data_IF_026091483826
#
_entry.id   IF_026091483826
#
_cell.length_a   1.000
_cell.length_b   1.000
_cell.length_c   1.000
_cell.angle_alpha   90.00
_cell.angle_beta   90.00
_cell.angle_gamma   90.00
#
_symmetry.space_group_name_H-M   'P 1'
#
loop_
_entity.id
_entity.type
_entity.pdbx_description
1 polymer ?
#
# COMPACT_ATOMS: atom_id res chain seq x y z
N UNK A 1 -7.03 2.23 5.15
CA UNK A 1 -7.32 1.22 6.80
C UNK A 1 -8.29 2.67 7.34
N UNK A 2 -8.19 3.68 7.21
CA UNK A 2 -8.84 5.17 7.34
C UNK A 2 -10.14 5.03 6.47
N UNK A 3 -10.19 5.07 4.86
CA UNK A 3 -10.85 4.74 3.71
C UNK A 3 -11.66 3.49 4.24
N UNK A 4 -11.45 2.25 4.68
CA UNK A 4 -12.38 1.46 5.17
C UNK A 4 -13.17 1.43 6.75
N UNK A 5 -12.54 2.57 7.39
CA UNK A 5 -13.69 3.10 8.73
C UNK A 5 -12.71 1.84 9.93
N UNK A 6 -11.97 1.53 10.24
CA UNK A 6 -11.33 1.02 11.12
C UNK A 6 -11.61 1.96 12.41
N UNK A 7 -12.09 1.20 13.69
CA UNK A 7 -12.03 2.42 14.85
C UNK A 7 -11.20 1.16 15.65
N UNK A 8 -10.17 1.46 16.77
CA UNK A 8 -9.99 2.62 16.74
C UNK A 8 -9.04 3.53 16.05
N UNK A 9 -8.64 4.36 15.39
CA UNK A 9 -7.55 5.02 15.10
C UNK A 9 -6.09 4.61 16.26
N UNK A 10 -4.99 4.06 16.03
CA UNK A 10 -4.09 3.94 16.41
C UNK A 10 -2.53 4.44 15.51
N UNK A 11 -2.11 4.38 16.28
CA UNK A 11 -0.49 5.44 16.15
C UNK A 11 0.11 4.63 14.90
N UNK A 12 -0.21 3.51 14.56
CA UNK A 12 -0.03 2.71 13.17
C UNK A 12 -0.27 3.61 11.94
N UNK A 13 -1.66 4.38 12.03
CA UNK A 13 -2.18 5.13 11.14
C UNK A 13 -0.79 6.05 10.51
N UNK A 14 -0.44 6.82 11.74
CA UNK A 14 0.54 7.67 11.43
C UNK A 14 1.78 6.72 10.80
N UNK A 15 2.15 5.80 10.84
CA UNK A 15 3.00 4.70 10.78
C UNK A 15 2.83 5.01 8.93
N UNK A 16 1.71 4.41 8.37
CA UNK A 16 1.11 4.48 7.13
C UNK A 16 1.54 5.35 6.68
N UNK A 17 1.24 6.74 7.03
CA UNK A 17 1.20 7.98 6.56
C UNK A 17 2.89 7.87 5.92
N UNK A 18 3.58 7.92 6.75
CA UNK A 18 4.90 8.30 6.96
C UNK A 18 5.70 7.28 5.76
N UNK A 19 5.49 5.97 5.61
CA UNK A 19 5.81 5.29 4.60
C UNK A 19 5.52 5.46 3.17
N UNK A 20 4.50 6.21 3.38
CA UNK A 20 3.83 6.77 1.88
C UNK A 20 5.03 7.99 1.84
N UNK A 21 4.78 8.83 2.55
CA UNK A 21 5.80 10.34 2.40
C UNK A 21 7.16 9.94 2.55
N UNK A 22 7.66 8.89 2.77
CA UNK A 22 8.96 8.56 2.80
C UNK A 22 9.75 7.62 1.30
N UNK A 23 8.68 6.87 1.00
CA UNK A 23 8.67 6.85 -0.33
C UNK A 23 8.44 7.79 -1.59
N UNK A 24 7.94 8.44 -0.94
CA UNK A 24 7.31 9.48 -2.09
C UNK A 24 8.85 10.62 -2.40
N UNK A 25 9.20 10.98 -1.20
CA UNK A 25 10.56 11.74 -0.68
C UNK A 25 11.81 10.97 -1.91
N UNK A 26 11.71 9.92 -1.51
CA UNK A 26 12.55 8.83 -2.28
C UNK A 26 12.71 8.82 -3.79
N UNK A 27 11.10 8.72 -4.68
CA UNK A 27 11.28 8.15 -5.52
C UNK A 27 10.80 9.47 -6.41
N UNK A 28 10.30 10.86 -5.61
CA UNK A 28 9.69 11.92 -6.49
C UNK A 28 8.01 11.17 -6.89
N UNK A 29 7.88 10.65 -6.77
CA UNK A 29 6.48 9.90 -7.24
C UNK A 29 5.78 9.43 -6.16
N UNK A 30 4.27 9.84 -6.24
CA UNK A 30 3.24 9.65 -5.02
C UNK A 30 2.79 7.96 -5.43
N UNK A 31 2.88 7.23 -4.04
CA UNK A 31 2.95 5.40 -4.06
C UNK A 31 1.86 5.19 -4.50
N UNK A 32 0.50 6.31 -4.02
CA UNK A 32 -1.14 5.60 -3.62
C UNK A 32 -1.61 6.72 -4.71
N UNK A 33 -1.44 6.63 -6.28
CA UNK A 33 -2.18 7.98 -7.02
C UNK A 33 -3.55 8.07 -7.10
N UNK A 34 -4.62 7.53 -6.08
CA UNK A 34 -5.96 7.13 -6.19
C UNK A 34 -6.79 8.58 -6.63
N UNK A 35 -7.71 8.27 -7.44
CA UNK A 35 -8.48 9.70 -7.51
C UNK A 35 -10.15 9.58 -6.77
N UNK A 36 -10.27 8.37 -6.43
CA UNK A 36 -10.95 8.02 -5.32
C UNK A 36 -10.57 6.64 -4.23
N UNK A 37 -11.66 6.58 -3.45
CA UNK A 37 -11.28 5.91 -1.99
C UNK A 37 -11.42 4.18 -2.43
N UNK A 38 -12.13 3.76 -3.92
CA UNK A 38 -11.72 2.47 -4.40
C UNK A 38 -10.08 2.50 -5.12
N UNK A 39 -10.33 3.95 -6.30
CA UNK A 39 -8.81 3.70 -6.78
C UNK A 39 -7.95 3.66 -5.67
N UNK A 40 -8.15 4.06 -4.49
CA UNK A 40 -6.73 3.99 -3.85
C UNK A 40 -6.59 2.58 -3.03
N UNK A 41 -7.80 1.69 -2.73
CA UNK A 41 -7.75 0.51 -1.95
C UNK A 41 -7.25 -0.95 -3.53
N UNK A 42 -7.25 -0.40 -4.85
CA UNK A 42 -6.88 -0.94 -6.01
C UNK A 42 -5.39 -0.95 -5.62
N UNK A 43 -4.64 0.73 -5.96
CA UNK A 43 -3.66 1.05 -5.53
C UNK A 43 -2.59 0.04 -4.36
N UNK A 44 -3.47 0.07 -3.36
CA UNK A 44 -2.88 -0.61 -2.01
C UNK A 44 -2.74 -2.14 -2.37
N UNK A 45 -3.77 -2.77 -3.10
CA UNK A 45 -3.98 -4.06 -3.11
C UNK A 45 -2.89 -4.45 -4.53
N UNK A 46 -2.20 -3.29 -5.23
CA UNK A 46 -1.17 -3.88 -5.79
C UNK A 46 -0.19 -4.59 -5.44
N UNK A 47 0.43 -2.98 -4.56
CA UNK A 47 1.68 -3.44 -3.49
C UNK A 47 1.61 -4.19 -3.12
N UNK A 48 0.26 -4.41 -1.93
CA UNK A 48 0.52 -5.41 -0.60
C UNK A 48 -0.09 -6.62 -0.86
N UNK A 49 -0.84 -6.42 -2.18
CA UNK A 49 -1.69 -7.61 -1.86
C UNK A 49 -3.14 -7.69 -1.34
N UNK A 50 -3.67 -8.56 -1.34
CA UNK A 50 -5.64 -8.79 -0.77
C UNK A 50 -5.42 -8.46 0.22
N UNK A 51 -6.49 -7.70 1.04
CA UNK A 51 -7.18 -7.61 2.04
C UNK A 51 -7.67 -9.15 2.45
N UNK A 52 -7.34 -9.38 4.43
CA UNK A 52 -7.53 -10.84 5.09
C UNK A 52 -9.32 -9.98 5.45
N UNK A 53 -10.10 -11.34 4.67
CA UNK A 53 -11.22 -11.26 5.07
C UNK A 53 -11.67 -10.72 6.62
N UNK A 54 -10.62 -11.45 7.60
CA UNK A 54 -10.85 -11.37 9.12
C UNK A 54 -10.47 -9.76 9.51
N UNK A 55 -10.11 -9.29 8.45
CA UNK A 55 -9.71 -7.84 8.58
C UNK A 55 -10.97 -6.83 8.13
N UNK A 56 -11.43 -7.39 7.09
CA UNK A 56 -12.63 -6.33 5.99
C UNK A 56 -13.87 -6.87 7.31
N UNK A 57 -13.86 -7.60 7.99
CA UNK A 57 -15.50 -7.66 8.47
C UNK A 57 -15.46 -7.20 9.64
N UNK A 58 -14.48 -6.19 9.91
CA UNK A 58 -14.00 -5.20 10.97
C UNK A 58 -13.94 -3.87 10.45
N UNK A 59 -14.23 -3.65 9.22
CA UNK A 59 -14.45 -2.74 8.56
C UNK A 59 -15.53 -2.18 8.03
N UNK A 60 -16.63 -1.06 8.68
CA UNK A 60 -17.62 -0.64 8.68
C UNK A 60 -17.76 -0.61 7.20
N UNK A 61 -16.77 0.33 6.46
CA UNK A 61 -17.21 0.44 4.82
C UNK A 61 -16.63 -0.59 4.14
N UNK A 62 -15.64 -1.57 4.53
CA UNK A 62 -15.98 -2.58 3.52
C UNK A 62 -16.80 -3.41 2.81
N UNK A 63 -18.24 -3.48 3.05
CA UNK A 63 -19.53 -3.67 2.14
C UNK A 63 -19.42 -2.51 1.10
N UNK A 64 -19.22 -1.13 0.62
CA UNK A 64 -18.65 -0.52 -0.48
C UNK A 64 -17.64 -0.66 -1.40
N UNK A 65 -16.91 -1.46 -0.74
CA UNK A 65 -15.50 -2.09 -2.00
C UNK A 65 -15.51 -3.44 -2.10
N UNK A 66 -16.02 -4.22 -1.27
CA UNK A 66 -15.75 -6.08 -1.02
C UNK A 66 -17.12 -6.56 -1.26
N UNK A 67 -17.57 -7.31 -2.18
CA UNK A 67 -18.61 -8.45 -1.98
C UNK A 67 -17.76 -9.52 -1.34
N UNK A 68 -19.00 -9.55 0.30
CA UNK A 68 -18.72 -10.97 0.87
C UNK A 68 -19.23 -12.28 0.65
N UNK A 69 -20.17 -12.23 -0.03
CA UNK A 69 -20.80 -13.40 -0.43
C UNK A 69 -19.99 -13.68 -1.64
N UNK A 70 -19.20 -13.06 -2.69
CA UNK A 70 -17.97 -13.68 -3.91
C UNK A 70 -16.64 -13.64 -3.36
N UNK A 71 -16.50 -14.25 -2.03
CA UNK A 71 -15.37 -14.26 -1.75
C UNK A 71 -14.55 -13.39 -1.45
N UNK A 72 -15.18 -11.88 -0.80
CA UNK A 72 -14.55 -10.56 -1.32
C UNK A 72 -14.07 -10.62 -2.22
N UNK A 73 -14.85 -10.13 -3.35
CA UNK A 73 -14.49 -10.09 -4.48
C UNK A 73 -14.42 -7.78 -4.43
N UNK A 74 -13.81 -7.60 -5.48
CA UNK A 74 -13.30 -6.16 -5.13
C UNK A 74 -14.25 -5.40 -6.22
N UNK A 75 -15.22 -4.52 -5.65
CA UNK A 75 -15.85 -3.95 -6.23
C UNK A 75 -15.42 -2.64 -7.34
N UNK A 76 -14.61 -2.61 -8.35
CA UNK A 76 -14.02 -1.68 -8.67
C UNK A 76 -15.16 -0.45 -9.11
N UNK A 77 -14.99 0.72 -9.35
CA UNK A 77 -15.86 1.75 -9.53
C UNK A 77 -15.18 2.32 -10.76
N UNK A 78 -15.67 2.01 -12.04
CA UNK A 78 -15.51 2.95 -12.81
C UNK A 78 -15.81 3.49 -13.98
N UNK A 79 -15.92 4.77 -13.71
CA UNK A 79 -16.54 5.68 -14.64
C UNK A 79 -16.10 5.15 -16.09
N UNK A 80 -17.90 5.18 -17.03
CA UNK A 80 -17.78 4.36 -18.33
C UNK A 80 -17.38 6.21 -18.39
N UNK A 81 -16.45 5.97 -20.28
CA UNK A 81 -15.90 7.12 -20.61
C UNK A 81 -16.56 7.58 -21.80
N UNK A 82 -17.97 7.55 -21.92
CA UNK A 82 -19.18 7.77 -23.14
C UNK A 82 -19.92 8.31 -22.07
N UNK A 83 -20.64 7.44 -20.93
CA UNK A 83 -21.28 7.44 -20.69
C UNK A 83 -21.53 8.59 -19.50
N UNK A 84 -20.38 8.83 -18.78
CA UNK A 84 -20.05 9.42 -17.50
C UNK A 84 -20.80 8.53 -16.56
N UNK A 85 -21.13 7.52 -16.59
CA UNK A 85 -21.98 6.98 -15.57
C UNK A 85 -21.41 5.94 -14.44
N UNK A 86 -21.43 5.75 -13.24
CA UNK A 86 -20.27 5.30 -12.69
C UNK A 86 -21.46 3.66 -12.69
N UNK A 87 -20.22 2.92 -13.16
CA UNK A 87 -20.18 1.42 -13.27
C UNK A 87 -19.49 0.71 -12.23
N UNK A 88 -20.04 -0.51 -11.62
CA UNK A 88 -19.84 -1.41 -10.41
C UNK A 88 -19.46 -2.52 -11.58
N UNK A 89 -17.53 -2.84 -11.77
CA UNK A 89 -16.82 -3.87 -12.00
C UNK A 89 -16.09 -4.93 -10.93
N UNK A 90 -16.82 -6.04 -10.70
CA UNK A 90 -16.81 -6.85 -9.90
C UNK A 90 -15.20 -7.85 -10.66
N UNK A 91 -14.04 -7.00 -9.84
CA UNK A 91 -12.67 -7.62 -10.13
C UNK A 91 -12.09 -8.50 -8.94
N UNK A 92 -11.47 -9.81 -9.26
CA UNK A 92 -11.32 -10.70 -8.11
C UNK A 92 -9.57 -10.26 -7.61
N UNK A 93 -9.10 -10.68 -6.70
CA UNK A 93 -7.82 -9.27 -6.29
C UNK A 93 -6.93 -9.85 -7.05
N UNK A 94 -6.74 -11.75 -7.57
CA UNK A 94 -6.02 -12.47 -7.89
C UNK A 94 -5.62 -11.74 -9.77
N UNK A 95 -5.92 -11.13 -10.00
CA UNK A 95 -6.40 -9.97 -11.57
C UNK A 95 -5.57 -8.57 -10.86
N UNK A 96 -5.41 -8.21 -10.11
CA UNK A 96 -5.02 -7.40 -10.44
C UNK A 96 -3.36 -7.15 -9.98
N UNK A 97 -2.65 -5.98 -11.21
CA UNK A 97 -1.60 -5.52 -11.35
C UNK A 97 -0.60 -5.71 -9.96
N UNK A 98 0.51 -7.14 -9.74
CA UNK A 98 1.18 -6.74 -8.96
C UNK A 98 2.45 -5.96 -9.31
N UNK A 99 2.76 -4.94 -8.41
CA UNK A 99 3.69 -4.23 -8.38
C UNK A 99 4.82 -4.75 -6.83
N UNK A 100 5.18 -3.92 -7.04
CA UNK A 100 6.85 -4.50 -5.97
C UNK A 100 7.68 -2.90 -5.71
N UNK A 101 7.90 -2.50 -4.14
CA UNK A 101 8.18 -1.77 -4.23
C UNK A 101 9.43 -1.56 -3.99
N UNK A 102 9.95 -2.89 -4.67
CA UNK A 102 11.93 -2.81 -4.49
C UNK A 102 11.97 -2.48 -6.00
N UNK A 103 11.87 -3.04 -6.76
CA UNK A 103 11.45 -2.97 -8.28
C UNK A 103 11.33 -1.46 -8.27
N UNK A 104 10.58 -0.83 -8.18
CA UNK A 104 10.21 0.82 -8.12
C UNK A 104 11.48 1.73 -7.26
N UNK A 105 12.07 1.50 -6.25
CA UNK A 105 12.85 2.04 -5.55
C UNK A 105 14.38 1.80 -6.73
N UNK A 106 14.51 0.47 -7.13
CA UNK A 106 15.94 0.35 -8.04
C UNK A 106 15.56 0.89 -9.14
N UNK A 107 14.85 0.89 -9.50
CA UNK A 107 14.36 1.91 -11.07
C UNK A 107 15.08 3.07 -10.98
N UNK A 108 14.68 3.48 -9.75
CA UNK A 108 14.88 4.95 -9.48
C UNK A 108 16.51 5.31 -9.04
N UNK A 109 17.09 4.31 -8.99
CA UNK A 109 18.48 4.27 -8.62
C UNK A 109 19.34 4.14 -9.17
N UNK A 110 19.01 3.58 -10.63
CA UNK A 110 19.48 3.35 -11.75
C UNK A 110 19.20 4.08 -12.73
N UNK A 111 18.02 5.13 -12.49
CA UNK A 111 18.30 6.70 -13.31
C UNK A 111 19.55 7.96 -13.14
N UNK A 112 19.92 7.66 -11.74
CA UNK A 112 21.07 8.36 -11.00
C UNK A 112 22.25 7.82 -11.64
N UNK A 113 22.55 7.12 -12.63
CA UNK A 113 23.40 6.34 -13.44
C UNK A 113 24.85 5.95 -12.38
N UNK A 114 25.08 5.81 -10.79
CA UNK A 114 26.00 5.12 -10.18
C UNK A 114 25.27 4.51 -9.51
N UNK A 115 25.33 3.15 -9.91
CA UNK A 115 24.61 1.46 -8.87
C UNK A 115 26.02 1.08 -8.28
N UNK A 116 26.09 1.06 -6.93
CA UNK A 116 27.12 0.81 -6.14
C UNK A 116 26.16 -0.89 -5.64
N UNK A 117 27.23 -1.83 -4.87
CA UNK A 117 26.67 -2.79 -4.37
C UNK A 117 26.41 -2.01 -2.81
N UNK A 118 26.85 -1.65 -1.88
CA UNK A 118 26.57 -0.46 -1.26
C UNK A 118 25.21 0.08 -0.79
N UNK A 119 24.97 0.69 -1.71
CA UNK A 119 23.65 1.02 -2.14
C UNK A 119 22.32 0.32 -2.48
N UNK A 120 22.60 -1.31 -2.82
CA UNK A 120 21.65 -2.19 -3.66
C UNK A 120 21.49 -2.32 -2.01
N UNK A 121 22.51 -2.83 -1.15
CA UNK A 121 21.95 -3.08 0.25
C UNK A 121 21.11 -2.17 1.19
N UNK A 122 21.46 -0.90 0.78
CA UNK A 122 20.51 0.28 2.04
C UNK A 122 19.17 0.16 1.02
N UNK A 123 18.86 0.05 -0.43
CA UNK A 123 17.83 -0.20 -0.61
C UNK A 123 17.25 -1.42 -0.78
N UNK A 124 17.72 -2.32 -0.45
CA UNK A 124 17.14 -3.97 -0.07
C UNK A 124 16.45 -3.40 1.36
N UNK A 125 17.42 -2.53 2.57
CA UNK A 125 17.11 -2.57 4.10
C UNK A 125 15.46 -1.28 3.74
N UNK A 126 15.65 -0.37 3.08
CA UNK A 126 14.59 0.40 2.61
C UNK A 126 13.43 -0.06 2.48
N UNK A 127 13.36 -0.77 1.09
CA UNK A 127 12.06 -1.73 0.78
C UNK A 127 11.89 -2.96 1.55
N UNK A 128 12.74 -3.31 2.50
CA UNK A 128 12.22 -4.33 4.15
C UNK A 128 10.96 -3.57 4.83
N UNK A 129 11.66 -1.82 5.47
CA UNK A 129 11.22 -1.09 6.02
C UNK A 129 9.78 -0.58 5.48
N UNK A 130 9.58 0.08 4.43
CA UNK A 130 8.61 0.23 3.57
C UNK A 130 7.57 -0.61 3.27
N UNK A 131 8.15 -2.16 3.36
CA UNK A 131 6.98 -3.62 3.46
C UNK A 131 6.32 -3.66 4.92
N UNK A 132 7.43 -3.11 6.39
CA UNK A 132 7.16 -3.62 7.31
C UNK A 132 5.85 -2.20 7.77
N UNK A 133 6.47 -1.26 7.25
CA UNK A 133 5.41 -0.26 7.74
C UNK A 133 3.81 0.00 6.67
N UNK A 134 4.18 -0.81 5.49
CA UNK A 134 2.84 -0.88 4.73
C UNK A 134 2.18 -1.92 4.63
N UNK A 135 1.74 -2.73 5.74
CA UNK A 135 1.46 -3.43 6.26
C UNK A 135 0.27 -3.32 6.05
N UNK A 136 -1.02 -3.95 4.92
CA UNK A 136 -2.29 -3.74 5.34
C UNK A 136 -3.02 -3.93 6.62
N UNK A 137 -2.62 -4.49 7.35
CA UNK A 137 -3.95 -5.28 8.26
C UNK A 137 -2.75 -4.18 9.59
N UNK A 138 -3.48 -2.89 10.49
CA UNK A 138 -2.17 -2.80 11.30
C UNK A 138 -2.08 -3.85 12.38
N UNK A 139 -3.00 -4.78 12.54
CA UNK A 139 -2.51 -5.55 13.61
C UNK A 139 -0.89 -6.46 13.61
N UNK A 140 -0.80 -6.32 12.26
CA UNK A 140 0.40 -7.27 12.06
C UNK A 140 1.60 -5.91 11.32
N UNK A 141 1.39 -5.03 11.04
CA UNK A 141 2.05 -3.50 10.85
C UNK A 141 3.01 -3.50 12.54
N UNK A 142 4.13 -3.23 11.88
CA UNK A 142 5.08 -2.68 12.70
C UNK A 142 4.75 -1.85 13.59
N UNK A 143 5.07 -1.81 15.29
CA UNK A 143 5.26 -0.45 15.62
C UNK A 143 6.25 0.28 15.91
N UNK A 144 6.29 1.63 16.44
CA UNK A 144 6.71 2.26 16.48
C UNK A 144 8.25 2.25 16.75
N UNK A 145 8.28 1.84 17.79
CA UNK A 145 9.53 1.09 18.73
C UNK A 145 9.84 0.10 17.73
N UNK A 146 9.47 -0.91 17.30
CA UNK A 146 9.92 -1.84 16.39
C UNK A 146 10.61 -0.66 15.16
N UNK A 147 10.17 0.20 14.18
CA UNK A 147 10.22 1.00 13.10
C UNK A 147 11.66 1.21 13.55
N UNK A 148 11.81 2.15 15.18
CA UNK A 148 13.29 2.76 15.13
C UNK A 148 14.48 1.87 15.33
N UNK A 149 14.07 0.66 15.74
CA UNK A 149 15.23 -0.41 15.64
C UNK A 149 15.19 -0.83 14.34
N UNK A 150 14.76 -0.65 13.37
CA UNK A 150 15.19 -1.21 12.28
C UNK A 150 16.32 -0.98 11.55
N UNK A 151 16.51 -2.15 11.01
CA UNK A 151 18.15 -1.98 10.68
C UNK A 151 18.87 -0.67 9.56
N UNK A 152 17.52 -0.59 8.20
CA UNK A 152 17.78 1.29 7.87
C UNK A 152 17.92 2.03 8.68
N UNK A 153 17.15 2.18 9.84
CA UNK A 153 16.95 3.53 10.48
C UNK A 153 18.11 3.10 11.53
N UNK A 154 18.71 2.45 11.95
CA UNK A 154 20.21 2.21 12.53
C UNK A 154 21.19 2.55 11.42
N UNK A 155 21.00 2.27 10.23
CA UNK A 155 22.17 2.79 9.34
C UNK A 155 22.37 4.13 8.82
N UNK A 156 20.89 4.99 8.90
CA UNK A 156 21.19 6.48 8.81
C UNK A 156 21.12 7.35 9.85
N UNK A 157 20.93 6.49 11.37
CA UNK A 157 21.03 7.41 12.56
C UNK A 157 22.45 7.56 12.81
#
# INVERSE_FOLDING_TARGET
MLVLGRVPLDNKLDLWSLGCTVYELFTGSILFSGNCNNDMLSWMMAYRGKFAPKMLRRCVNAPEHFNESEQWAYLHQVQDSVTRSKVIRVEYPAQLPTLDIKKSLLACVKLEGSFNESQSDMINLFADFLEKILTLNPEQRITVEEALKHPFIAHIS
#
